data_IF_507042682915
#
_entry.id   IF_507042682915
#
_cell.length_a   1.000
_cell.length_b   1.000
_cell.length_c   1.000
_cell.angle_alpha   90.00
_cell.angle_beta   90.00
_cell.angle_gamma   90.00
#
_symmetry.space_group_name_H-M   'P 1'
#
loop_
_entity.id
_entity.type
_entity.pdbx_description
1 polymer ?
#
# COMPACT_ATOMS: atom_id res chain seq x y z
N UNK A 1 8.34 -84.81 23.78
CA UNK A 1 9.62 -84.38 23.48
C UNK A 1 9.48 -84.28 21.80
N UNK A 2 9.89 -83.44 21.39
CA UNK A 2 9.98 -82.34 20.16
C UNK A 2 10.21 -81.16 19.93
N UNK A 3 11.63 -80.72 20.10
CA UNK A 3 11.47 -79.03 20.09
C UNK A 3 11.73 -79.11 18.52
N UNK A 4 10.91 -78.11 18.12
CA UNK A 4 11.13 -77.62 16.44
C UNK A 4 11.38 -76.12 16.30
N UNK A 5 12.36 -76.24 16.17
CA UNK A 5 13.29 -74.43 15.90
C UNK A 5 12.66 -73.92 14.88
N UNK A 6 12.12 -72.68 15.08
CA UNK A 6 11.11 -72.16 13.85
C UNK A 6 12.21 -70.78 13.85
N UNK A 7 13.33 -70.99 12.17
CA UNK A 7 14.13 -69.28 12.03
C UNK A 7 13.14 -68.83 11.82
N UNK A 8 13.44 -67.07 12.18
CA UNK A 8 12.80 -65.76 11.75
C UNK A 8 13.85 -65.11 11.15
N UNK A 9 13.36 -65.10 9.23
CA UNK A 9 14.29 -64.76 8.68
C UNK A 9 13.41 -62.98 8.61
N UNK A 10 14.46 -62.49 9.00
CA UNK A 10 14.22 -61.30 9.29
C UNK A 10 14.42 -60.52 8.22
N UNK A 11 13.30 -59.84 6.67
CA UNK A 11 13.47 -58.46 5.78
C UNK A 11 13.52 -57.79 5.99
N UNK A 12 14.76 -56.88 6.10
CA UNK A 12 15.17 -55.38 5.96
C UNK A 12 14.42 -55.08 5.02
N UNK A 13 13.53 -54.02 5.20
CA UNK A 13 13.04 -52.66 4.15
C UNK A 13 13.89 -51.80 3.85
N UNK A 14 14.61 -51.33 2.98
CA UNK A 14 15.55 -50.25 3.08
C UNK A 14 13.87 -49.27 2.45
N UNK A 15 13.56 -48.19 3.52
CA UNK A 15 12.49 -47.13 2.87
C UNK A 15 13.23 -46.08 2.49
N UNK A 16 13.78 -45.64 1.25
CA UNK A 16 14.33 -44.64 0.68
C UNK A 16 13.54 -43.55 1.09
N UNK A 17 13.62 -42.35 2.38
CA UNK A 17 12.90 -41.53 2.45
C UNK A 17 13.47 -39.85 1.20
N UNK A 18 13.44 -40.39 0.24
CA UNK A 18 13.16 -38.95 -0.44
C UNK A 18 12.86 -37.46 -0.07
N UNK A 19 13.93 -36.95 0.72
CA UNK A 19 13.90 -35.28 0.76
C UNK A 19 13.37 -34.47 0.00
N UNK A 20 12.28 -34.00 0.04
CA UNK A 20 11.53 -32.79 -0.96
C UNK A 20 12.56 -32.11 -0.27
N UNK A 21 13.16 -30.92 -0.64
CA UNK A 21 13.67 -29.75 -0.36
C UNK A 21 12.35 -29.24 -0.85
N UNK A 22 11.20 -28.63 0.02
CA UNK A 22 10.54 -27.27 -0.39
C UNK A 22 11.35 -26.39 -0.43
N UNK A 23 11.54 -25.95 -1.11
CA UNK A 23 12.28 -24.67 -1.74
C UNK A 23 11.41 -23.68 -0.91
N UNK A 24 11.29 -23.02 -0.02
CA UNK A 24 10.02 -22.39 0.64
C UNK A 24 10.67 -21.33 0.77
N UNK A 25 10.37 -20.41 -1.28
CA UNK A 25 10.27 -18.93 -1.48
C UNK A 25 10.14 -18.24 -0.36
N UNK A 26 11.07 -17.87 0.64
CA UNK A 26 10.26 -16.94 1.85
C UNK A 26 9.65 -15.31 0.81
N UNK A 27 8.21 -15.55 1.47
CA UNK A 27 7.42 -14.40 0.67
C UNK A 27 8.08 -13.25 1.60
N UNK A 28 8.94 -12.66 1.74
CA UNK A 28 8.98 -11.39 2.26
C UNK A 28 7.59 -10.84 2.83
N UNK A 29 7.02 -10.62 3.63
CA UNK A 29 5.81 -9.96 3.91
C UNK A 29 6.24 -8.55 3.85
N UNK A 30 6.14 -7.41 3.12
CA UNK A 30 6.33 -6.11 2.80
C UNK A 30 6.33 -5.67 4.40
N UNK A 31 6.99 -5.09 4.55
CA UNK A 31 7.40 -4.39 6.14
C UNK A 31 6.18 -2.81 6.02
N UNK A 32 5.29 -3.19 6.72
CA UNK A 32 4.66 -1.70 6.95
C UNK A 32 5.40 -0.61 7.53
N UNK A 33 6.05 0.12 6.88
CA UNK A 33 6.56 1.27 7.17
C UNK A 33 7.87 1.30 6.54
N UNK A 34 8.21 0.90 5.45
CA UNK A 34 9.09 1.28 4.42
C UNK A 34 9.18 2.32 3.61
N UNK A 35 10.50 2.63 3.86
CA UNK A 35 10.38 3.87 2.78
C UNK A 35 10.73 4.35 1.11
N UNK A 36 9.70 4.92 0.99
CA UNK A 36 10.05 4.72 -0.75
C UNK A 36 11.30 5.04 -0.69
N UNK A 37 11.51 4.37 -2.08
CA UNK A 37 12.53 4.18 -3.26
C UNK A 37 12.21 3.97 -4.57
N UNK A 38 13.20 4.54 -5.29
CA UNK A 38 13.22 3.93 -6.85
C UNK A 38 12.13 3.09 -7.06
N UNK A 39 12.45 1.69 -6.49
CA UNK A 39 11.87 0.40 -7.02
C UNK A 39 11.02 0.51 -6.71
N UNK A 40 10.52 0.30 -5.64
CA UNK A 40 9.25 0.38 -4.37
C UNK A 40 7.98 1.63 -4.68
N UNK A 41 8.28 3.02 -4.95
CA UNK A 41 7.66 4.12 -4.70
C UNK A 41 6.40 3.82 -5.64
N UNK A 42 5.32 4.46 -5.35
CA UNK A 42 4.46 4.79 -6.14
C UNK A 42 4.11 6.35 -5.88
N UNK A 43 3.26 7.13 -7.14
CA UNK A 43 3.01 7.90 -6.31
C UNK A 43 1.46 8.16 -6.83
N UNK A 44 0.87 8.82 -6.00
CA UNK A 44 -0.87 8.88 -6.45
C UNK A 44 -1.54 10.20 -5.88
N UNK A 45 -2.51 11.08 -6.67
CA UNK A 45 -3.16 12.04 -6.34
C UNK A 45 -4.46 11.92 -5.90
N UNK A 46 -4.51 12.29 -4.97
CA UNK A 46 -6.18 11.99 -4.14
C UNK A 46 -6.82 13.49 -4.60
N UNK A 47 -7.93 13.37 -4.65
CA UNK A 47 -8.96 14.43 -5.14
C UNK A 47 -9.67 14.39 -3.90
N UNK A 48 -9.80 15.61 -2.84
CA UNK A 48 -10.74 15.24 -1.56
C UNK A 48 -11.69 16.66 -2.12
N UNK A 49 -12.84 16.35 -3.09
CA UNK A 49 -13.82 16.97 -3.09
C UNK A 49 -14.89 17.16 -2.23
N UNK A 50 -14.98 18.83 -1.51
CA UNK A 50 -15.83 19.04 -0.77
C UNK A 50 -17.42 18.90 -1.50
N UNK A 51 -17.95 18.62 -0.11
CA UNK A 51 -19.61 18.05 -0.27
C UNK A 51 -19.89 19.58 -0.37
N UNK A 52 -20.44 20.52 -1.31
CA UNK A 52 -20.79 21.96 -2.10
C UNK A 52 -22.20 21.90 -1.19
N UNK A 53 -22.96 21.61 -1.01
CA UNK A 53 -24.12 20.95 -0.10
C UNK A 53 -24.31 21.42 1.84
N UNK A 54 -22.95 21.37 2.12
CA UNK A 54 -22.86 21.70 3.20
C UNK A 54 -21.53 23.11 3.46
N UNK A 55 -21.60 24.34 4.17
CA UNK A 55 -20.97 25.36 4.69
C UNK A 55 -19.29 24.67 4.83
N UNK A 56 -18.34 25.25 4.49
CA UNK A 56 -16.92 24.65 5.00
C UNK A 56 -16.61 24.55 6.31
N UNK A 57 -17.19 25.30 7.17
CA UNK A 57 -17.34 25.51 8.67
C UNK A 57 -17.61 24.16 8.97
N UNK A 58 -18.61 23.37 8.55
CA UNK A 58 -19.34 22.68 9.07
C UNK A 58 -18.39 20.94 8.88
N UNK A 59 -18.00 20.69 7.07
CA UNK A 59 -16.87 19.83 6.88
C UNK A 59 -15.67 19.96 7.46
N UNK A 60 -15.17 21.05 7.91
CA UNK A 60 -13.40 21.50 8.67
C UNK A 60 -14.07 20.98 9.81
N UNK A 61 -15.00 21.31 10.67
CA UNK A 61 -15.45 20.77 11.96
C UNK A 61 -15.63 18.72 12.24
N UNK A 62 -15.85 18.37 11.18
CA UNK A 62 -15.94 16.99 10.99
C UNK A 62 -15.08 16.82 10.83
N UNK A 63 -14.43 16.94 9.95
CA UNK A 63 -12.85 16.44 9.79
C UNK A 63 -12.26 16.60 11.24
N UNK A 64 -12.05 17.51 11.86
CA UNK A 64 -11.51 17.96 13.21
C UNK A 64 -12.24 16.66 14.27
N UNK A 65 -13.11 16.05 14.14
CA UNK A 65 -14.22 15.58 14.97
C UNK A 65 -13.90 13.92 14.43
N UNK A 66 -13.32 13.65 13.42
CA UNK A 66 -13.07 12.29 12.72
C UNK A 66 -11.46 11.86 12.55
N UNK A 67 -10.91 13.48 13.52
CA UNK A 67 -9.14 12.87 13.32
C UNK A 67 -8.15 13.08 11.95
N UNK A 68 -9.23 13.93 11.21
CA UNK A 68 -8.17 13.51 9.73
C UNK A 68 -6.42 13.99 10.26
N UNK A 69 -6.51 15.44 10.40
CA UNK A 69 -5.15 16.19 10.52
C UNK A 69 -4.55 15.15 10.85
N UNK A 70 -5.24 14.24 12.27
CA UNK A 70 -4.37 13.36 13.05
C UNK A 70 -3.64 12.53 12.53
N UNK A 71 -4.41 12.01 11.22
CA UNK A 71 -3.93 10.54 10.91
C UNK A 71 -3.37 10.66 9.59
N UNK A 72 -3.85 11.97 8.75
CA UNK A 72 -3.29 11.96 7.47
C UNK A 72 -2.19 13.39 7.22
N UNK A 73 -1.16 13.08 6.42
CA UNK A 73 -0.91 12.16 6.01
C UNK A 73 -0.31 11.23 7.11
N UNK A 74 0.11 9.71 7.06
CA UNK A 74 0.46 8.45 7.83
C UNK A 74 1.69 9.20 8.04
N UNK A 75 2.58 8.54 9.11
CA UNK A 75 3.71 8.82 8.86
C UNK A 75 4.82 8.42 7.93
N UNK A 76 5.85 8.97 7.51
CA UNK A 76 6.45 8.09 6.32
C UNK A 76 6.08 8.18 5.32
N UNK A 77 5.02 8.76 5.23
CA UNK A 77 4.98 9.18 3.59
C UNK A 77 5.16 10.37 2.62
N UNK A 78 5.64 10.55 2.05
CA UNK A 78 6.28 11.57 1.35
C UNK A 78 5.22 12.23 1.16
N UNK A 79 4.61 13.60 1.21
CA UNK A 79 3.61 14.33 0.64
C UNK A 79 4.51 15.49 -0.68
N UNK A 80 3.95 14.66 -1.75
CA UNK A 80 4.81 15.95 -2.86
C UNK A 80 4.11 16.81 -3.10
N UNK A 81 2.97 17.05 -2.93
CA UNK A 81 2.00 18.39 -3.01
C UNK A 81 1.16 18.31 -2.37
N UNK A 82 0.19 19.47 -2.12
CA UNK A 82 -0.90 19.73 -0.91
C UNK A 82 -1.42 21.18 -1.51
N UNK A 83 -2.45 20.84 -2.39
CA UNK A 83 -2.96 22.59 -2.76
C UNK A 83 -4.82 22.47 -2.67
N UNK A 84 -5.37 23.73 -2.96
CA UNK A 84 -6.56 23.60 -2.98
C UNK A 84 -6.67 24.47 -4.33
N UNK A 85 -7.64 23.60 -4.77
CA UNK A 85 -8.43 23.79 -6.21
C UNK A 85 -9.80 24.33 -5.79
N UNK A 86 -9.94 25.80 -6.04
CA UNK A 86 -11.06 26.46 -6.10
C UNK A 86 -12.00 26.01 -6.82
N UNK A 87 -13.23 25.23 -6.17
CA UNK A 87 -14.81 25.02 -6.61
C UNK A 87 -14.60 23.06 -6.53
N UNK A 88 -13.55 22.76 -6.66
CA UNK A 88 -13.26 21.47 -6.36
C UNK A 88 -12.89 21.20 -4.47
N UNK A 89 -11.70 21.38 -4.10
CA UNK A 89 -11.58 21.35 -2.76
C UNK A 89 -9.75 20.47 -2.66
N UNK A 90 -9.29 19.75 -1.80
CA UNK A 90 -8.01 19.59 -1.35
C UNK A 90 -7.55 18.78 -2.97
N UNK A 91 -6.30 19.02 -3.19
CA UNK A 91 -5.36 17.74 -3.95
C UNK A 91 -4.11 17.94 -3.81
N UNK A 92 -4.12 16.33 -3.41
CA UNK A 92 -2.87 15.68 -2.31
C UNK A 92 -2.47 14.92 -3.82
N UNK A 93 -1.17 14.82 -3.64
CA UNK A 93 -0.15 14.23 -4.51
C UNK A 93 0.98 13.54 -3.20
N UNK A 94 0.67 12.07 -2.91
CA UNK A 94 1.83 11.20 -2.15
C UNK A 94 2.88 10.27 -3.05
N UNK A 95 3.99 10.51 -2.46
CA UNK A 95 4.84 9.34 -2.32
C UNK A 95 5.23 8.09 -1.58
N UNK A 96 4.95 7.01 -1.79
CA UNK A 96 4.55 6.06 -0.53
C UNK A 96 4.70 4.75 -1.70
N UNK A 97 5.38 3.38 -0.54
CA UNK A 97 5.49 2.36 -1.37
C UNK A 97 4.37 1.76 -1.47
N UNK A 98 4.04 1.05 -2.84
CA UNK A 98 2.96 0.30 -3.19
C UNK A 98 2.39 -0.32 -1.87
N UNK A 99 2.80 -1.32 -1.04
CA UNK A 99 2.27 -2.24 0.15
C UNK A 99 1.68 -1.37 1.37
N UNK A 100 1.85 0.08 1.03
CA UNK A 100 0.93 1.30 1.94
C UNK A 100 -0.38 1.88 1.78
N UNK A 101 -0.49 1.50 0.24
CA UNK A 101 -1.60 2.25 -0.62
C UNK A 101 -3.41 1.48 0.35
N UNK A 102 -3.00 0.46 0.69
CA UNK A 102 -4.43 0.15 1.64
C UNK A 102 -4.36 0.77 2.81
N UNK A 103 -3.05 1.11 3.34
CA UNK A 103 -3.18 2.13 4.62
C UNK A 103 -3.86 3.51 4.61
N UNK A 104 -3.36 4.41 3.33
CA UNK A 104 -3.79 5.57 3.16
C UNK A 104 -4.99 5.61 2.62
N UNK A 105 -5.71 4.34 2.01
CA UNK A 105 -7.10 4.83 1.69
C UNK A 105 -8.04 4.37 3.40
N UNK A 106 -7.56 3.20 4.00
CA UNK A 106 -8.33 3.01 5.12
C UNK A 106 -8.48 4.18 5.94
N UNK A 107 -7.47 5.36 6.33
CA UNK A 107 -7.14 6.16 7.01
C UNK A 107 -8.22 7.69 6.47
N UNK A 108 -8.68 7.75 4.54
CA UNK A 108 -9.47 8.10 4.34
C UNK A 108 -10.68 7.75 4.38
N UNK A 109 -10.97 6.35 3.99
CA UNK A 109 -12.23 5.81 4.37
C UNK A 109 -12.46 6.13 5.77
N UNK A 110 -12.33 6.10 6.41
CA UNK A 110 -12.27 6.94 8.46
C UNK A 110 -12.15 7.65 8.49
N UNK A 111 -11.84 8.54 8.20
CA UNK A 111 -11.46 10.10 8.72
C UNK A 111 -11.66 11.22 7.45
N UNK A 112 -11.85 10.54 6.20
CA UNK A 112 -12.37 12.00 5.52
C UNK A 112 -13.45 11.62 5.14
N UNK A 113 -14.21 10.63 4.82
CA UNK A 113 -15.70 10.36 4.09
C UNK A 113 -16.75 10.92 4.68
N UNK A 114 -17.78 10.93 4.21
CA UNK A 114 -18.72 12.40 4.68
C UNK A 114 -18.75 13.56 5.04
N UNK A 115 -17.25 14.02 5.14
CA UNK A 115 -16.82 15.94 4.47
C UNK A 115 -16.36 15.70 3.20
N UNK A 116 -15.79 14.80 2.84
CA UNK A 116 -15.03 14.81 1.34
C UNK A 116 -15.87 13.98 0.23
N UNK A 117 -15.59 13.73 -0.68
CA UNK A 117 -16.00 13.09 -2.13
C UNK A 117 -14.49 12.79 -2.30
N UNK A 118 -14.13 11.14 -2.28
CA UNK A 118 -12.50 11.33 -2.68
C UNK A 118 -12.45 10.38 -3.86
N UNK A 119 -11.44 10.80 -4.78
CA UNK A 119 -10.97 10.04 -6.31
C UNK A 119 -9.49 9.48 -6.08
N UNK A 120 -8.91 8.79 -6.27
CA UNK A 120 -7.58 8.10 -6.71
C UNK A 120 -6.96 8.19 -8.04
N UNK A 121 -5.57 8.63 -7.93
CA UNK A 121 -5.14 8.52 -9.47
C UNK A 121 -3.98 8.09 -9.55
N UNK A 122 -3.40 7.03 -9.64
CA UNK A 122 -1.66 7.03 -10.18
C UNK A 122 -1.63 7.77 -11.24
N UNK A 123 -0.46 8.15 -10.62
CA UNK A 123 0.58 9.42 -10.90
C UNK A 123 2.02 9.10 -11.58
N UNK A 124 2.30 9.56 -12.06
CA UNK A 124 3.76 9.67 -12.28
C UNK A 124 4.47 11.15 -12.31
N UNK A 125 5.84 11.27 -12.77
CA UNK A 125 6.37 13.08 -12.78
C UNK A 125 7.14 12.51 -14.17
N UNK A 126 6.27 13.12 -14.90
CA UNK A 126 6.39 13.92 -16.07
C UNK A 126 7.24 14.94 -16.92
N UNK A 127 7.67 15.99 -15.61
CA UNK A 127 8.29 17.11 -15.59
C UNK A 127 9.37 17.47 -16.33
N UNK A 128 10.52 16.64 -15.81
CA UNK A 128 11.75 16.26 -17.04
C UNK A 128 11.75 16.15 -18.49
N UNK A 129 11.02 15.00 -18.62
CA UNK A 129 10.79 14.52 -19.89
C UNK A 129 10.29 15.65 -20.71
N UNK A 130 8.88 16.31 -20.37
CA UNK A 130 7.78 16.82 -20.75
C UNK A 130 8.97 18.32 -20.81
N UNK A 131 9.84 18.67 -20.23
CA UNK A 131 10.08 20.41 -20.24
C UNK A 131 11.33 19.89 -21.75
N UNK A 132 12.06 18.54 -21.35
CA UNK A 132 12.93 18.29 -22.35
C UNK A 132 12.77 18.29 -23.60
N UNK A 133 11.48 17.56 -23.81
CA UNK A 133 10.85 17.43 -25.10
C UNK A 133 10.06 19.02 -25.71
N UNK A 134 9.70 20.18 -24.81
CA UNK A 134 9.11 21.34 -25.21
C UNK A 134 10.96 21.97 -25.66
N UNK A 135 11.90 21.98 -25.15
CA UNK A 135 13.46 22.28 -25.31
C UNK A 135 13.40 22.12 -26.99
N UNK A 136 13.27 20.58 -27.08
CA UNK A 136 13.79 20.05 -28.60
C UNK A 136 12.65 20.59 -29.28
N UNK A 137 11.77 21.04 -29.51
CA UNK A 137 10.64 21.38 -30.67
C UNK A 137 10.49 23.04 -30.74
N UNK A 138 11.63 24.02 -29.69
CA UNK A 138 12.43 25.60 -30.06
C UNK A 138 13.07 24.98 -31.14
#
# INVERSE_FOLDING_TARGET
>A
MGRTRTLLTALAVLASAAIFNSDSGAQTTPTDGATPTPDNAVMITIFFKHDESRPLGELNAQLEKQGYYKAFPPPGVEVVSWYVMMGIGQVVTLRLPASRLREVNRIIENQAWGAYHTEFYPTYDYKEVGLAAHEKAQ
#
